data_IF_042055999783
#
_entry.id   IF_042055999783
#
_cell.length_a   1.000
_cell.length_b   1.000
_cell.length_c   1.000
_cell.angle_alpha   90.00
_cell.angle_beta   90.00
_cell.angle_gamma   90.00
#
_symmetry.space_group_name_H-M   'P 1'
#
loop_
_entity.id
_entity.type
_entity.pdbx_description
1 polymer ?
#
# COMPACT_ATOMS: atom_id res chain seq x y z
N UNK A 1 -40.65 -15.06 -14.98
CA UNK A 1 -39.64 -15.85 -15.10
C UNK A 1 -39.20 -14.50 -13.93
N UNK A 2 -39.01 -14.77 -12.83
CA UNK A 2 -38.07 -13.97 -11.53
C UNK A 2 -36.60 -14.14 -11.92
N UNK A 3 -36.06 -13.18 -11.89
CA UNK A 3 -34.84 -13.07 -11.78
C UNK A 3 -33.97 -12.77 -10.64
N UNK A 4 -33.27 -13.53 -10.42
CA UNK A 4 -32.79 -13.18 -8.99
C UNK A 4 -31.36 -12.38 -9.07
N UNK A 5 -31.31 -11.24 -8.69
CA UNK A 5 -29.67 -10.18 -8.44
C UNK A 5 -29.23 -10.35 -7.43
N UNK A 6 -28.16 -10.91 -7.25
CA UNK A 6 -27.21 -11.25 -5.91
C UNK A 6 -26.07 -10.43 -6.45
N UNK A 7 -25.71 -8.89 -4.79
CA UNK A 7 -24.38 -8.33 -5.07
C UNK A 7 -23.83 -8.62 -3.79
N UNK A 8 -22.44 -8.86 -4.07
CA UNK A 8 -21.48 -9.26 -3.14
C UNK A 8 -20.41 -8.08 -2.76
N UNK A 9 -20.30 -7.55 -1.71
CA UNK A 9 -19.59 -6.23 -1.11
C UNK A 9 -18.91 -6.43 -0.03
N UNK A 10 -17.52 -6.06 0.02
CA UNK A 10 -16.90 -6.61 1.20
C UNK A 10 -16.92 -5.17 2.40
N UNK A 11 -17.28 -4.05 1.36
CA UNK A 11 -17.07 -2.85 2.31
C UNK A 11 -17.95 -1.86 2.40
N UNK A 12 -19.19 -2.01 2.35
CA UNK A 12 -20.66 -1.34 2.52
C UNK A 12 -20.62 -1.16 4.00
N UNK A 13 -20.62 -0.23 4.85
CA UNK A 13 -20.77 -0.07 5.84
C UNK A 13 -21.99 0.21 6.21
N UNK A 14 -22.95 0.80 5.24
CA UNK A 14 -24.54 0.98 5.78
C UNK A 14 -25.39 0.19 4.88
N UNK A 15 -25.45 -1.43 4.67
CA UNK A 15 -26.08 -2.70 3.75
C UNK A 15 -27.57 -2.20 3.71
N UNK A 16 -27.68 -2.23 5.19
CA UNK A 16 -29.75 -1.62 5.57
C UNK A 16 -30.00 -0.22 4.61
N UNK A 17 -29.43 0.57 4.53
CA UNK A 17 -29.93 1.82 3.92
C UNK A 17 -29.81 1.60 2.48
N UNK A 18 -28.65 0.77 2.19
CA UNK A 18 -28.62 0.49 0.67
C UNK A 18 -29.82 -0.84 0.13
N UNK A 19 -29.86 -1.55 0.86
CA UNK A 19 -31.15 -2.56 0.54
C UNK A 19 -32.65 -2.20 0.68
N UNK A 20 -32.69 -0.88 1.76
CA UNK A 20 -34.46 -0.31 1.61
C UNK A 20 -34.15 0.39 0.30
N UNK A 21 -33.35 1.24 -0.09
CA UNK A 21 -33.00 2.33 -1.00
C UNK A 21 -33.22 1.02 -2.56
N UNK A 22 -32.45 0.27 -2.63
CA UNK A 22 -33.07 -1.04 -3.96
C UNK A 22 -34.44 -1.34 -3.67
N UNK A 23 -35.42 -1.84 -2.44
CA UNK A 23 -36.43 -1.95 -2.24
C UNK A 23 -37.71 -1.20 -2.66
N UNK A 24 -37.17 0.22 -2.21
CA UNK A 24 -38.14 1.47 -2.29
C UNK A 24 -37.99 1.27 -4.14
N UNK A 25 -36.89 1.49 -4.89
CA UNK A 25 -36.67 1.68 -6.41
C UNK A 25 -37.26 0.15 -6.89
N UNK A 26 -37.19 -0.89 -7.30
CA UNK A 26 -37.82 -1.90 -7.54
C UNK A 26 -39.51 -2.62 -6.45
N UNK A 27 -40.08 -2.06 -5.44
CA UNK A 27 -40.88 -2.45 -4.94
C UNK A 27 -40.98 -4.11 -4.37
N UNK A 28 -39.71 -4.16 -4.65
CA UNK A 28 -39.82 -5.72 -4.21
C UNK A 28 -38.84 -5.96 -3.03
N UNK A 29 -38.82 -7.09 -2.02
CA UNK A 29 -37.98 -7.52 -0.75
C UNK A 29 -36.73 -7.08 -1.37
N UNK A 30 -35.50 -6.82 -0.70
CA UNK A 30 -34.50 -6.73 -0.78
C UNK A 30 -33.94 -7.38 0.61
N UNK A 31 -32.97 -8.73 0.59
CA UNK A 31 -32.61 -9.21 1.83
C UNK A 31 -30.95 -9.10 2.00
N UNK A 32 -30.65 -9.23 3.28
CA UNK A 32 -29.71 -8.73 3.49
C UNK A 32 -28.50 -10.23 3.93
N UNK A 33 -28.12 -10.63 3.57
CA UNK A 33 -26.65 -11.68 4.43
C UNK A 33 -24.94 -11.09 4.88
N UNK A 34 -25.10 -10.44 5.79
CA UNK A 34 -23.76 -10.01 6.34
C UNK A 34 -22.94 -10.63 7.60
N UNK A 35 -22.00 -10.51 7.28
CA UNK A 35 -21.06 -11.32 8.63
C UNK A 35 -19.98 -10.07 9.29
N UNK A 36 -19.78 -10.25 10.40
CA UNK A 36 -18.56 -9.67 11.08
C UNK A 36 -17.30 -10.52 11.04
N UNK A 37 -17.32 -11.91 10.85
CA UNK A 37 -15.98 -12.81 10.30
C UNK A 37 -15.29 -12.34 9.68
N UNK A 38 -14.12 -11.99 10.08
CA UNK A 38 -12.78 -11.84 9.11
C UNK A 38 -11.71 -13.03 9.20
N UNK A 39 -11.33 -13.60 7.83
CA UNK A 39 -10.57 -14.97 8.42
C UNK A 39 -9.34 -14.43 8.67
N UNK A 40 -8.64 -13.46 8.03
CA UNK A 40 -7.70 -12.35 8.86
C UNK A 40 -7.89 -11.11 9.79
N UNK A 41 -7.94 -11.29 11.22
CA UNK A 41 -8.31 -10.51 12.12
C UNK A 41 -7.60 -8.90 11.31
N UNK A 42 -8.29 -8.01 11.65
CA UNK A 42 -7.64 -6.28 11.21
C UNK A 42 -7.12 -5.38 12.64
N UNK A 43 -6.12 -5.70 12.18
CA UNK A 43 -5.36 -4.74 13.84
C UNK A 43 -4.68 -2.74 12.90
N UNK A 44 -4.57 -2.44 13.67
CA UNK A 44 -4.29 -1.07 13.54
C UNK A 44 -2.76 -0.63 14.17
N UNK A 45 -1.75 -0.26 13.78
CA UNK A 45 -0.45 -0.52 14.36
C UNK A 45 -0.10 1.07 13.64
N UNK A 46 0.81 1.65 14.81
CA UNK A 46 1.35 3.18 14.25
C UNK A 46 2.93 3.14 14.88
N UNK A 47 3.44 3.43 13.46
CA UNK A 47 4.95 3.31 13.64
C UNK A 47 5.66 4.65 13.86
N UNK A 48 6.04 5.20 15.16
CA UNK A 48 6.48 6.48 14.97
C UNK A 48 7.87 6.76 14.38
N UNK A 49 8.53 6.94 13.17
CA UNK A 49 9.49 7.15 12.75
C UNK A 49 11.17 7.64 13.18
N UNK A 50 10.97 7.98 14.89
CA UNK A 50 11.96 7.51 15.77
C UNK A 50 11.96 6.93 16.79
N UNK A 51 10.83 5.74 16.87
CA UNK A 51 10.75 5.22 18.07
C UNK A 51 11.27 3.80 17.67
N UNK A 52 11.42 3.09 19.04
CA UNK A 52 11.28 1.68 18.82
C UNK A 52 10.12 0.84 18.70
N UNK A 53 10.00 0.51 17.70
CA UNK A 53 8.57 -0.97 17.15
C UNK A 53 7.17 -0.07 16.90
N UNK A 54 5.99 -1.00 16.88
CA UNK A 54 4.95 -1.21 16.31
C UNK A 54 4.36 -0.74 17.52
N UNK A 55 3.36 0.27 17.20
CA UNK A 55 2.31 0.46 18.81
C UNK A 55 0.76 -0.01 18.06
N UNK A 56 -0.06 -1.16 18.87
CA UNK A 56 -1.25 -1.04 18.64
C UNK A 56 -2.52 -0.36 18.97
N UNK A 57 -3.16 0.23 18.36
CA UNK A 57 -4.08 1.16 18.48
C UNK A 57 -5.58 0.91 18.22
N UNK A 58 -5.85 -0.28 17.14
CA UNK A 58 -6.79 -0.88 17.75
C UNK A 58 -6.64 -2.63 17.34
N UNK A 59 -7.48 -3.23 18.28
CA UNK A 59 -7.21 -4.64 18.36
C UNK A 59 -8.55 -5.30 17.54
N UNK A 60 -8.32 -6.67 17.77
CA UNK A 60 -8.89 -7.22 16.22
C UNK A 60 -10.31 -7.21 16.74
N UNK A 61 -10.81 -6.39 17.92
CA UNK A 61 -12.38 -6.23 18.48
C UNK A 61 -12.55 -5.15 18.29
N UNK A 62 -11.86 -3.88 17.47
CA UNK A 62 -12.26 -3.00 16.57
C UNK A 62 -12.11 -1.96 18.10
N UNK A 63 -11.91 -2.60 19.31
CA UNK A 63 -11.69 -1.50 20.32
C UNK A 63 -9.96 -0.99 19.72
N UNK A 64 -10.38 0.89 20.47
CA UNK A 64 -9.51 1.55 20.66
C UNK A 64 -8.45 1.46 21.96
N UNK A 65 -7.26 1.62 21.60
CA UNK A 65 -5.92 1.25 22.83
C UNK A 65 -5.65 2.52 23.05
N UNK A 66 -6.36 3.78 23.59
CA UNK A 66 -5.69 4.66 23.93
C UNK A 66 -4.22 5.19 24.57
N UNK A 67 -3.98 4.27 25.55
CA UNK A 67 -2.49 4.28 26.32
C UNK A 67 -1.26 4.04 25.03
N UNK A 68 -1.69 3.00 24.00
CA UNK A 68 -0.55 2.57 23.08
C UNK A 68 -0.56 3.71 21.92
N UNK A 69 -1.98 4.81 22.13
CA UNK A 69 -1.87 6.03 21.04
C UNK A 69 -1.07 7.09 21.62
N UNK A 70 -1.34 7.53 22.61
CA UNK A 70 -0.84 8.56 23.87
C UNK A 70 1.17 7.85 23.61
N UNK A 71 1.47 6.86 23.72
CA UNK A 71 2.60 5.76 24.14
C UNK A 71 3.59 6.32 22.51
N UNK A 72 2.28 6.41 21.46
CA UNK A 72 2.99 6.77 20.20
C UNK A 72 3.38 7.83 19.85
N UNK A 73 2.24 8.63 20.07
CA UNK A 73 2.45 10.18 20.12
C UNK A 73 3.71 10.94 21.22
N UNK A 74 3.95 10.37 22.27
CA UNK A 74 4.68 11.21 22.81
C UNK A 74 6.35 10.37 22.47
N UNK A 75 6.44 9.56 21.66
CA UNK A 75 7.45 8.88 21.08
C UNK A 75 7.85 10.45 19.88
N UNK A 76 6.54 10.22 19.36
CA UNK A 76 6.46 11.42 17.99
C UNK A 76 6.87 12.58 18.59
N UNK A 77 6.70 13.23 19.57
CA UNK A 77 7.01 14.61 20.55
C UNK A 77 8.48 14.60 20.85
N UNK A 78 8.52 13.23 21.53
CA UNK A 78 10.12 13.38 22.20
C UNK A 78 11.62 13.00 21.75
N UNK A 79 11.19 12.45 20.23
CA UNK A 79 12.21 12.26 19.26
C UNK A 79 12.58 13.59 18.64
N UNK A 80 13.59 13.97 17.86
CA UNK A 80 13.70 14.66 17.21
C UNK A 80 13.02 14.74 15.95
N UNK A 81 11.59 14.83 15.52
CA UNK A 81 10.80 15.18 14.97
C UNK A 81 10.98 15.33 13.38
N UNK A 82 11.76 14.23 12.37
CA UNK A 82 11.44 14.25 11.33
C UNK A 82 10.21 15.42 10.71
N UNK A 83 10.87 16.62 10.46
CA UNK A 83 10.46 17.64 10.40
C UNK A 83 8.40 17.61 9.28
N UNK A 84 8.72 16.49 8.90
CA UNK A 84 7.58 16.13 8.06
C UNK A 84 6.46 15.58 8.56
N UNK A 85 5.98 15.62 9.90
CA UNK A 85 4.68 15.19 9.91
C UNK A 85 4.13 16.05 11.23
N UNK A 86 5.23 17.25 11.85
CA UNK A 86 4.86 18.78 12.25
C UNK A 86 4.26 19.51 11.05
N UNK A 87 5.29 19.80 10.21
CA UNK A 87 4.23 20.58 9.24
C UNK A 87 2.73 20.13 8.49
N UNK A 88 2.50 18.65 8.32
CA UNK A 88 1.62 18.22 8.08
C UNK A 88 -0.07 18.56 8.70
N UNK A 89 0.61 18.63 10.21
CA UNK A 89 -0.37 18.81 11.44
C UNK A 89 -0.41 20.59 11.06
N UNK A 90 0.01 21.09 10.65
CA UNK A 90 0.78 22.75 10.60
C UNK A 90 -0.12 23.51 9.37
N UNK A 91 -0.29 22.35 8.17
CA UNK A 91 -0.97 22.72 6.72
C UNK A 91 -2.59 22.78 7.30
N UNK A 92 -3.22 22.19 8.26
CA UNK A 92 -4.61 22.15 8.46
C UNK A 92 -5.19 23.18 9.14
N UNK A 93 -3.80 24.16 9.92
CA UNK A 93 -4.51 25.29 10.36
C UNK A 93 -4.06 26.62 9.52
N UNK A 94 -4.88 27.25 8.73
CA UNK A 94 -5.29 28.60 7.83
C UNK A 94 -4.17 29.47 8.40
N UNK A 95 -3.71 29.88 7.15
CA UNK A 95 -2.94 31.05 7.18
C UNK A 95 -1.59 31.40 6.36
N UNK A 96 -1.83 32.07 4.94
CA UNK A 96 -1.13 32.36 4.39
C UNK A 96 0.06 33.23 4.78
N UNK A 97 1.48 32.06 4.42
CA UNK A 97 2.33 33.62 4.33
C UNK A 97 3.58 32.70 2.98
N UNK A 98 3.55 33.16 1.76
CA UNK A 98 4.33 33.24 0.49
C UNK A 98 5.85 33.65 1.24
N UNK A 99 7.07 32.69 1.74
CA UNK A 99 8.01 33.05 1.65
C UNK A 99 8.95 32.16 0.86
N UNK A 100 9.74 33.01 -0.25
CA UNK A 100 10.85 32.58 -1.05
C UNK A 100 11.87 31.76 -0.72
N UNK A 101 12.08 29.98 -0.95
CA UNK A 101 13.48 29.64 -0.53
C UNK A 101 13.41 28.48 0.38
N UNK A 102 13.25 27.63 0.30
CA UNK A 102 14.41 26.77 0.58
C UNK A 102 14.34 25.30 -0.11
N UNK A 103 14.98 24.93 -1.24
CA UNK A 103 14.99 24.00 -1.76
C UNK A 103 16.07 22.63 -0.92
N UNK A 104 16.56 22.88 -0.10
CA UNK A 104 16.95 22.00 0.73
C UNK A 104 16.57 21.31 1.91
N UNK A 105 15.11 21.76 2.22
CA UNK A 105 14.17 20.88 2.83
C UNK A 105 13.51 20.52 2.32
N UNK A 106 13.18 20.04 1.21
CA UNK A 106 12.34 18.98 0.53
C UNK A 106 13.17 17.70 0.36
N UNK A 107 15.14 17.76 0.16
CA UNK A 107 15.67 16.86 -0.41
C UNK A 107 15.86 16.26 1.19
N UNK A 108 15.37 16.77 2.36
CA UNK A 108 15.93 15.93 3.34
C UNK A 108 14.66 15.29 3.86
N UNK A 109 13.58 16.03 3.37
CA UNK A 109 11.77 15.53 3.89
C UNK A 109 12.04 13.90 2.71
N UNK A 110 12.49 13.92 1.73
CA UNK A 110 12.73 12.72 0.91
C UNK A 110 13.41 11.69 1.49
N UNK A 111 14.43 11.62 2.24
CA UNK A 111 15.59 11.32 2.54
C UNK A 111 15.18 10.40 4.28
N UNK A 112 14.61 11.12 4.75
CA UNK A 112 13.89 10.65 5.95
C UNK A 112 12.92 9.72 6.08
N UNK A 113 11.83 10.09 4.38
CA UNK A 113 11.15 9.03 4.35
C UNK A 113 11.27 7.93 3.72
N UNK A 114 12.70 7.66 3.06
CA UNK A 114 12.63 7.05 2.80
C UNK A 114 13.15 5.79 3.78
N UNK A 115 14.40 6.29 4.55
CA UNK A 115 14.77 5.65 6.03
C UNK A 115 14.05 5.04 6.88
N UNK A 116 12.77 6.32 6.88
CA UNK A 116 11.50 5.07 7.84
C UNK A 116 10.89 4.04 7.13
N UNK A 117 10.49 4.18 5.74
CA UNK A 117 9.72 3.00 5.14
C UNK A 117 10.91 1.97 5.30
N UNK A 118 12.69 1.71 4.85
CA UNK A 118 13.37 0.80 5.25
C UNK A 118 12.95 0.07 6.20
N UNK A 119 13.01 1.21 7.65
CA UNK A 119 13.05 0.33 8.43
C UNK A 119 11.58 -0.67 9.21
N UNK A 120 10.55 0.39 8.36
CA UNK A 120 9.44 -0.25 9.06
C UNK A 120 9.18 -1.82 8.02
N UNK A 121 9.59 -1.74 6.85
CA UNK A 121 9.59 -2.93 5.88
C UNK A 121 10.51 -4.16 6.26
N UNK A 122 11.41 -3.71 7.20
CA UNK A 122 12.55 -4.50 7.77
C UNK A 122 12.31 -5.14 8.73
N UNK A 123 11.13 -4.08 9.69
CA UNK A 123 10.59 -4.73 11.03
C UNK A 123 9.76 -5.71 10.53
N UNK A 124 8.99 -5.86 9.88
CA UNK A 124 7.77 -6.49 9.17
C UNK A 124 8.27 -7.73 8.68
N UNK A 125 9.67 -7.62 7.81
CA UNK A 125 9.92 -8.83 7.67
C UNK A 125 10.56 -9.79 8.66
N UNK A 126 11.41 -9.05 9.37
CA UNK A 126 11.64 -9.60 10.83
C UNK A 126 10.87 -10.47 11.65
N UNK A 127 9.53 -10.38 11.48
CA UNK A 127 8.41 -10.82 11.81
C UNK A 127 7.45 -11.74 11.62
N UNK A 128 7.98 -12.15 10.42
CA UNK A 128 7.30 -12.76 9.41
C UNK A 128 5.65 -12.50 9.20
N UNK A 129 5.24 -11.11 9.18
CA UNK A 129 4.47 -10.13 8.48
C UNK A 129 4.02 -9.82 6.98
N UNK A 130 5.08 -10.69 6.44
CA UNK A 130 4.86 -10.46 4.96
C UNK A 130 3.21 -11.35 4.32
N UNK A 131 3.13 -10.87 2.97
CA UNK A 131 3.27 -9.91 2.08
C UNK A 131 2.95 -8.46 2.79
N UNK A 132 3.38 -7.42 2.42
CA UNK A 132 3.50 -6.18 2.68
C UNK A 132 2.94 -4.88 1.64
N UNK A 133 1.85 -4.57 1.94
CA UNK A 133 1.52 -3.79 0.79
C UNK A 133 1.22 -1.85 1.44
N UNK A 134 2.59 -1.17 0.80
CA UNK A 134 3.11 0.63 0.94
C UNK A 134 1.83 1.29 -0.30
N UNK A 135 1.23 1.83 0.52
CA UNK A 135 0.49 2.78 -0.47
C UNK A 135 1.17 4.60 -0.41
N UNK A 136 0.86 4.56 -1.84
CA UNK A 136 1.50 6.20 -1.77
C UNK A 136 0.48 6.95 -3.02
N UNK A 137 0.93 7.98 -2.45
CA UNK A 137 -0.60 9.00 -3.45
C UNK A 137 0.17 9.40 -4.64
N UNK A 138 1.58 9.19 -5.07
CA UNK A 138 1.92 9.93 -5.86
C UNK A 138 2.66 8.71 -6.94
N UNK A 139 2.48 8.52 -8.36
CA UNK A 139 3.27 7.55 -8.87
C UNK A 139 5.17 7.72 -8.62
N UNK A 140 5.52 9.21 -8.94
CA UNK A 140 7.10 9.46 -8.73
C UNK A 140 7.30 8.93 -7.11
N UNK A 141 6.41 9.00 -6.18
CA UNK A 141 7.02 8.52 -4.57
C UNK A 141 6.87 6.86 -4.82
N UNK A 142 6.06 6.09 -5.73
CA UNK A 142 6.14 4.66 -5.61
C UNK A 142 7.34 3.80 -6.24
N UNK A 143 8.03 4.76 -7.10
CA UNK A 143 9.31 4.16 -8.10
C UNK A 143 10.28 4.65 -6.92
N UNK A 144 10.70 5.71 -6.36
CA UNK A 144 11.53 6.28 -5.44
C UNK A 144 11.45 4.95 -4.43
N UNK A 145 10.27 4.55 -3.75
CA UNK A 145 10.15 3.86 -2.81
C UNK A 145 10.94 2.79 -2.82
N UNK A 146 10.36 2.00 -4.36
CA UNK A 146 10.76 0.70 -4.96
C UNK A 146 12.18 0.93 -4.97
N UNK A 147 12.86 1.94 -5.44
CA UNK A 147 14.19 2.02 -5.40
C UNK A 147 15.10 2.04 -4.22
N UNK A 148 14.15 2.80 -3.18
CA UNK A 148 14.98 2.98 -1.85
C UNK A 148 15.11 1.57 -1.38
N UNK A 149 14.50 0.58 -1.43
CA UNK A 149 14.08 -0.76 -1.28
C UNK A 149 15.47 -1.88 -1.98
N UNK A 150 15.94 -1.27 -3.07
CA UNK A 150 16.57 -1.85 -4.01
C UNK A 150 17.87 -2.65 -3.20
N UNK A 151 18.60 -2.28 -2.05
CA UNK A 151 19.63 -3.02 -1.80
C UNK A 151 19.35 -4.26 -0.66
N UNK A 152 18.02 -4.27 -0.58
CA UNK A 152 17.37 -5.73 0.18
C UNK A 152 16.95 -6.71 -0.74
N UNK A 153 17.08 -8.12 0.08
CA UNK A 153 16.87 -8.87 -1.09
C UNK A 153 15.98 -9.85 -0.28
N UNK A 154 14.30 -9.79 -0.58
CA UNK A 154 13.50 -10.87 0.06
C UNK A 154 13.25 -12.26 -0.87
N UNK A 155 13.71 -12.44 -1.68
CA UNK A 155 13.72 -13.87 -2.37
C UNK A 155 14.87 -14.79 -2.56
N UNK A 156 14.55 -16.13 -2.51
CA UNK A 156 15.54 -17.01 -2.78
C UNK A 156 16.14 -17.27 -4.17
N UNK A 157 16.77 -18.16 -4.70
CA UNK A 157 17.05 -18.38 -5.61
C UNK A 157 16.13 -19.03 -6.45
N UNK A 158 15.30 -19.93 -6.45
CA UNK A 158 14.06 -20.73 -7.05
C UNK A 158 13.09 -19.39 -7.16
N UNK A 159 12.54 -18.53 -6.68
CA UNK A 159 11.43 -17.73 -6.48
C UNK A 159 12.48 -16.98 -7.73
N UNK A 160 13.64 -16.57 -7.70
CA UNK A 160 14.10 -15.60 -8.76
C UNK A 160 13.86 -16.28 -10.50
N UNK A 161 14.09 -17.30 -10.18
CA UNK A 161 14.02 -18.14 -11.44
C UNK A 161 12.48 -18.11 -12.17
N UNK A 162 11.93 -18.57 -11.13
CA UNK A 162 10.48 -18.45 -11.46
C UNK A 162 9.78 -16.91 -12.10
N UNK A 163 10.15 -16.18 -11.20
CA UNK A 163 10.03 -14.65 -11.30
C UNK A 163 10.93 -14.12 -12.62
N UNK A 164 11.91 -15.39 -13.02
CA UNK A 164 12.46 -14.78 -14.46
C UNK A 164 11.71 -15.16 -15.47
N UNK A 165 11.15 -16.48 -15.48
CA UNK A 165 10.35 -17.78 -16.20
C UNK A 165 9.20 -16.47 -16.67
N UNK A 166 8.37 -16.37 -15.34
CA UNK A 166 6.90 -15.47 -15.60
C UNK A 166 7.24 -14.01 -16.75
N UNK A 167 8.23 -13.35 -15.89
CA UNK A 167 7.99 -12.57 -16.70
C UNK A 167 8.77 -12.47 -17.91
N UNK A 168 9.87 -13.13 -18.54
CA UNK A 168 10.00 -13.07 -19.87
C UNK A 168 8.95 -13.73 -20.45
N UNK A 169 8.26 -14.86 -20.55
CA UNK A 169 6.99 -15.17 -20.78
C UNK A 169 6.00 -14.13 -21.03
N UNK A 170 5.47 -13.47 -20.29
CA UNK A 170 4.66 -12.12 -20.55
C UNK A 170 5.50 -10.82 -21.52
N UNK A 171 6.31 -11.02 -21.05
CA UNK A 171 7.04 -9.71 -22.27
C UNK A 171 6.85 -9.91 -23.54
N UNK A 172 6.99 -11.29 -24.25
CA UNK A 172 7.13 -12.28 -25.17
C UNK A 172 6.10 -11.88 -26.06
N UNK A 173 4.69 -11.40 -25.32
CA UNK A 173 3.43 -10.79 -25.75
C UNK A 173 3.83 -9.37 -26.84
N UNK A 174 4.71 -8.74 -25.91
CA UNK A 174 4.93 -7.21 -26.60
C UNK A 174 5.32 -7.40 -27.53
N UNK A 175 5.18 -6.13 -28.40
CA UNK A 175 6.28 -5.58 -29.79
C UNK A 175 7.87 -5.67 -29.10
N UNK A 176 8.28 -5.48 -30.35
CA UNK A 176 10.01 -5.60 -30.07
C UNK A 176 10.44 -4.08 -29.20
N UNK A 177 9.42 -3.03 -29.86
CA UNK A 177 9.57 -1.72 -29.57
C UNK A 177 9.74 -1.67 -27.96
N UNK A 178 8.33 -2.23 -27.62
CA UNK A 178 7.82 -1.66 -26.08
C UNK A 178 8.55 -2.66 -25.35
N UNK A 179 9.47 -3.88 -25.66
CA UNK A 179 10.45 -5.24 -24.94
C UNK A 179 11.25 -3.90 -24.22
N UNK A 180 12.02 -3.10 -24.87
CA UNK A 180 12.81 -1.64 -24.72
C UNK A 180 12.56 -0.60 -24.13
N UNK A 181 11.28 -0.59 -23.35
CA UNK A 181 10.88 0.49 -22.66
C UNK A 181 11.50 0.84 -21.30
N UNK A 182 12.40 1.04 -21.14
CA UNK A 182 12.65 1.67 -19.76
C UNK A 182 12.14 1.15 -18.17
N UNK A 183 11.03 1.19 -18.28
CA UNK A 183 9.96 0.84 -17.26
C UNK A 183 9.73 -1.08 -17.47
N UNK A 184 9.66 -1.51 -18.44
CA UNK A 184 10.07 -2.85 -18.72
C UNK A 184 11.42 -3.41 -17.99
N UNK A 185 12.58 -2.67 -18.53
CA UNK A 185 14.20 -3.21 -17.92
C UNK A 185 14.71 -2.95 -16.65
N UNK A 186 13.54 -1.99 -16.44
CA UNK A 186 13.84 -1.49 -14.64
C UNK A 186 13.14 -2.37 -13.74
N UNK A 187 11.94 -2.65 -14.43
CA UNK A 187 10.86 -4.02 -13.38
C UNK A 187 11.60 -5.22 -13.19
N UNK A 188 12.33 -6.31 -13.81
CA UNK A 188 12.86 -6.88 -13.55
C UNK A 188 13.37 -7.05 -12.19
N UNK A 189 14.66 -5.94 -12.21
CA UNK A 189 15.81 -6.07 -11.59
C UNK A 189 15.15 -6.17 -9.72
N UNK A 190 13.60 -5.30 -9.72
CA UNK A 190 13.18 -5.19 -8.48
C UNK A 190 12.10 -6.22 -8.30
N UNK A 191 11.22 -6.79 -9.47
CA UNK A 191 10.76 -8.06 -9.28
C UNK A 191 11.60 -9.50 -8.75
N UNK A 192 12.90 -9.66 -9.21
CA UNK A 192 13.29 -10.68 -8.67
C UNK A 192 14.36 -10.32 -7.41
N UNK A 193 13.91 -9.04 -6.67
CA UNK A 193 14.38 -8.88 -5.22
C UNK A 193 12.82 -9.24 -3.74
N UNK A 194 11.72 -9.90 -4.97
CA UNK A 194 10.46 -9.54 -3.88
C UNK A 194 9.91 -8.15 -4.08
N UNK A 195 10.20 -6.99 -4.77
CA UNK A 195 9.98 -6.23 -4.02
C UNK A 195 8.98 -4.93 -5.96
N UNK A 196 7.62 -5.01 -5.81
CA UNK A 196 6.58 -4.58 -6.99
C UNK A 196 6.44 -3.32 -7.01
N UNK A 197 6.25 -2.48 -7.84
CA UNK A 197 5.72 -1.48 -8.01
C UNK A 197 4.33 -1.33 -9.14
N UNK A 198 3.29 -0.37 -8.95
CA UNK A 198 2.06 -0.76 -9.52
C UNK A 198 1.42 0.66 -9.35
N UNK A 199 1.34 1.24 -10.57
CA UNK A 199 0.85 2.33 -10.65
C UNK A 199 0.20 2.63 -11.92
N UNK A 200 -0.72 3.59 -11.97
CA UNK A 200 -1.10 3.57 -13.54
C UNK A 200 -0.39 4.61 -14.77
N UNK A 201 0.88 4.67 -14.31
CA UNK A 201 1.76 4.78 -15.33
C UNK A 201 2.58 3.63 -16.24
N UNK A 202 2.49 2.51 -15.42
CA UNK A 202 2.88 1.57 -16.10
C UNK A 202 2.61 0.88 -17.50
N UNK A 203 2.40 0.19 -17.98
CA UNK A 203 1.93 -0.57 -19.23
C UNK A 203 1.31 -1.84 -18.16
N UNK A 204 -0.17 -1.77 -19.26
CA UNK A 204 -0.93 -3.43 -18.39
C UNK A 204 -0.33 -4.32 -18.16
N UNK A 205 0.40 -4.62 -19.15
CA UNK A 205 1.43 -6.17 -18.73
C UNK A 205 2.26 -6.04 -17.93
N UNK A 206 2.93 -5.41 -17.38
CA UNK A 206 3.43 -5.03 -15.98
C UNK A 206 2.56 -5.02 -14.71
N UNK A 207 1.65 -4.10 -14.71
CA UNK A 207 0.85 -4.47 -13.93
C UNK A 207 0.35 -5.70 -13.76
N UNK A 208 -0.23 -6.38 -14.43
CA UNK A 208 -0.21 -8.04 -14.51
C UNK A 208 0.44 -9.06 -13.84
N UNK A 209 1.78 -9.09 -14.19
CA UNK A 209 2.93 -9.40 -13.95
C UNK A 209 3.11 -9.02 -12.04
N UNK A 210 2.98 -8.20 -12.00
CA UNK A 210 3.06 -7.49 -10.30
C UNK A 210 1.69 -8.06 -9.36
N UNK A 211 0.74 -7.84 -10.18
CA UNK A 211 -0.23 -8.55 -9.66
C UNK A 211 -0.57 -10.31 -9.55
N UNK A 212 0.30 -10.98 -10.77
CA UNK A 212 0.36 -12.49 -10.52
C UNK A 212 1.01 -12.78 -9.27
N UNK A 213 2.71 -12.39 -9.64
CA UNK A 213 3.74 -12.41 -8.79
C UNK A 213 3.47 -12.06 -7.26
N UNK A 214 2.77 -11.50 -7.09
CA UNK A 214 2.02 -11.27 -5.72
C UNK A 214 0.85 -11.89 -5.46
N UNK A 215 0.12 -12.15 -6.06
CA UNK A 215 -0.75 -13.25 -5.69
C UNK A 215 -0.14 -14.75 -5.53
N UNK A 216 0.93 -15.15 -6.17
CA UNK A 216 1.49 -16.30 -5.81
C UNK A 216 2.61 -16.34 -4.69
N UNK A 217 2.65 -15.11 -4.16
CA UNK A 217 3.40 -15.22 -3.01
C UNK A 217 5.49 -14.62 -3.44
N UNK A 218 4.85 -14.63 -4.81
CA UNK A 218 7.11 -14.54 -4.78
C UNK A 218 7.47 -13.02 -4.90
N UNK A 219 5.83 -11.75 -4.57
CA UNK A 219 6.44 -10.51 -4.48
C UNK A 219 6.33 -10.33 -3.11
N UNK A 220 6.90 -9.76 -1.96
CA UNK A 220 6.87 -9.76 -0.13
C UNK A 220 6.70 -8.23 -0.25
N UNK A 221 6.85 -7.21 -0.98
CA UNK A 221 6.89 -5.88 -0.69
C UNK A 221 6.06 -5.05 -2.05
N UNK A 222 4.87 -4.74 -2.00
CA UNK A 222 4.26 -4.18 -3.07
C UNK A 222 3.72 -2.94 -2.67
N UNK A 223 4.31 -1.70 -4.18
CA UNK A 223 4.25 -0.07 -3.52
C UNK A 223 2.84 -0.02 -4.40
N UNK A 224 2.02 0.37 -3.81
CA UNK A 224 0.63 0.89 -5.12
C UNK A 224 0.28 2.55 -4.95
N UNK A 225 -0.15 3.21 -5.86
CA UNK A 225 -0.81 4.27 -5.83
C UNK A 225 -2.08 4.15 -6.03
N UNK A 226 -2.98 4.94 -4.91
CA UNK A 226 -3.89 4.31 -4.48
C UNK A 226 -5.07 4.39 -5.55
N UNK A 227 -4.89 5.23 -6.91
CA UNK A 227 -5.58 5.41 -7.72
C UNK A 227 -5.94 4.39 -8.75
N UNK A 228 -5.79 2.98 -8.19
CA UNK A 228 -5.66 1.35 -8.85
C UNK A 228 -6.63 0.76 -7.91
N UNK A 229 -7.17 1.29 -6.43
CA UNK A 229 -8.11 0.41 -5.50
C UNK A 229 -9.57 -0.10 -6.24
N UNK A 230 -9.95 0.14 -7.31
CA UNK A 230 -11.17 0.36 -8.24
C UNK A 230 -10.87 -0.96 -8.38
N UNK A 231 -10.03 -1.82 -8.44
CA UNK A 231 -10.09 -2.87 -9.27
C UNK A 231 -9.71 -4.56 -8.28
N UNK A 232 -9.79 -4.24 -7.02
CA UNK A 232 -9.84 -5.11 -5.91
C UNK A 232 -11.12 -5.42 -5.78
#
# INVERSE_FOLDING_TARGET
MSSFVSTFSATIPNASQFADWISDIHHQKCHIVYTNYRPTPLQHYIYPGGGQGLHLVVDEKGKFRESNFQKAMATLQSGNVDSAISDAIAESGNGKKRGRGNAGGARQKGANQMAGLHKIVKLIMDRNLDPVIVFSFSKKDCERFALALNDEDFTDDVEKDLITQVFKNAIESLGEDDRKLPQVEAMLPLLKRGIGCHHGGLLPILKEIVEILFSEGLIKVRIVSPRLLSIL
#
